data_IF_733453463323
#
_entry.id   IF_733453463323
#
_cell.length_a   1.000
_cell.length_b   1.000
_cell.length_c   1.000
_cell.angle_alpha   90.00
_cell.angle_beta   90.00
_cell.angle_gamma   90.00
#
_symmetry.space_group_name_H-M   'P 1'
#
loop_
_entity.id
_entity.type
_entity.pdbx_description
1 polymer ?
#
# COMPACT_ATOMS: atom_id res chain seq x y z
N UNK A 1 -43.70 59.42 25.98
CA UNK A 1 -42.65 58.56 26.22
C UNK A 1 -42.68 57.79 25.29
N UNK A 2 -40.92 57.44 24.67
CA UNK A 2 -40.61 57.01 23.53
C UNK A 2 -39.98 55.98 23.55
N UNK A 3 -41.02 54.60 23.25
CA UNK A 3 -40.48 53.18 23.31
C UNK A 3 -39.26 52.89 22.87
N UNK A 4 -37.92 52.87 23.05
CA UNK A 4 -36.88 52.18 22.11
C UNK A 4 -36.84 50.78 21.84
N UNK A 5 -37.06 50.32 20.78
CA UNK A 5 -36.61 48.97 20.52
C UNK A 5 -35.35 48.64 20.19
N UNK A 6 -34.77 48.30 20.42
CA UNK A 6 -33.06 47.45 20.67
C UNK A 6 -33.49 46.40 19.90
N UNK A 7 -32.88 46.15 18.90
CA UNK A 7 -32.58 45.29 17.77
C UNK A 7 -31.47 44.28 18.07
N UNK A 8 -31.16 43.42 18.79
CA UNK A 8 -30.16 42.31 18.70
C UNK A 8 -29.82 41.41 17.74
N UNK A 9 -28.98 41.85 16.60
CA UNK A 9 -28.57 40.56 16.15
C UNK A 9 -27.96 40.16 16.51
N UNK A 10 -28.69 38.33 16.31
CA UNK A 10 -27.70 37.29 16.72
C UNK A 10 -26.73 37.30 15.34
N UNK A 11 -25.40 37.01 15.57
CA UNK A 11 -24.86 36.45 13.95
C UNK A 11 -24.14 34.79 15.01
N UNK A 12 -25.10 34.63 14.32
CA UNK A 12 -24.64 32.77 13.78
C UNK A 12 -23.42 32.57 13.27
N UNK A 13 -22.24 32.42 14.01
CA UNK A 13 -21.06 32.06 13.97
C UNK A 13 -21.04 30.61 13.02
N UNK A 14 -21.29 30.15 11.73
CA UNK A 14 -20.97 29.11 11.69
C UNK A 14 -20.48 28.65 11.16
N UNK A 15 -19.32 27.86 11.83
CA UNK A 15 -18.30 27.13 12.22
C UNK A 15 -17.68 25.89 11.19
N UNK A 16 -17.65 26.39 9.52
CA UNK A 16 -17.28 25.17 8.94
C UNK A 16 -16.03 24.48 9.30
N UNK A 17 -16.66 23.16 10.05
CA UNK A 17 -15.50 22.54 10.08
C UNK A 17 -15.13 21.68 8.86
N UNK A 18 -13.93 22.20 8.56
CA UNK A 18 -12.86 21.44 7.28
C UNK A 18 -12.56 20.39 7.90
N UNK A 19 -13.22 19.34 7.18
CA UNK A 19 -12.97 17.71 7.55
C UNK A 19 -11.39 17.54 7.06
N UNK A 20 -10.56 17.38 7.94
CA UNK A 20 -9.41 16.92 7.58
C UNK A 20 -8.82 15.60 6.31
N UNK A 21 -7.96 16.54 5.57
CA UNK A 21 -8.13 15.41 4.46
C UNK A 21 -7.30 14.10 4.86
N UNK A 22 -7.90 13.06 4.36
CA UNK A 22 -7.41 11.55 5.13
C UNK A 22 -5.93 10.90 4.91
N UNK A 23 -5.33 10.49 5.72
CA UNK A 23 -3.96 10.19 5.51
C UNK A 23 -3.82 8.63 4.79
N UNK A 24 -2.90 8.46 3.78
CA UNK A 24 -2.65 7.10 3.40
C UNK A 24 -1.14 6.72 3.70
N UNK A 25 -1.30 5.48 4.00
CA UNK A 25 0.36 5.43 3.96
C UNK A 25 0.73 3.67 3.16
N UNK A 26 1.38 3.71 2.61
CA UNK A 26 2.14 2.76 1.41
C UNK A 26 2.98 2.01 2.19
N UNK A 27 2.73 0.59 2.16
CA UNK A 27 3.71 -0.35 2.26
C UNK A 27 3.99 -1.48 0.85
N UNK A 28 4.51 -1.06 0.26
CA UNK A 28 4.85 -2.00 -1.00
C UNK A 28 6.45 -2.18 -1.41
N UNK A 29 6.74 -2.88 -2.38
CA UNK A 29 8.20 -2.84 -3.18
C UNK A 29 8.41 -1.94 -4.60
N UNK A 30 9.10 -2.17 -5.34
CA UNK A 30 9.49 -1.01 -6.22
C UNK A 30 8.55 -0.30 -6.90
N UNK A 31 7.55 -1.33 -7.33
CA UNK A 31 6.26 -0.19 -8.11
C UNK A 31 5.97 0.84 -7.36
N UNK A 32 6.31 0.92 -5.63
CA UNK A 32 5.61 2.21 -5.32
C UNK A 32 6.60 2.88 -4.63
N UNK A 33 8.37 2.68 -4.89
CA UNK A 33 8.92 3.97 -4.84
C UNK A 33 9.44 4.55 -5.47
N UNK A 34 9.72 5.81 -5.04
CA UNK A 34 10.34 6.95 -5.84
C UNK A 34 11.33 8.00 -4.91
N UNK A 35 12.32 7.82 -5.71
CA UNK A 35 13.80 8.45 -4.64
C UNK A 35 13.26 10.12 -4.17
N UNK A 36 13.51 9.71 -3.17
CA UNK A 36 13.63 11.07 -1.67
C UNK A 36 12.50 10.52 -0.89
N UNK A 37 11.27 9.78 -1.75
CA UNK A 37 10.06 9.83 -0.90
C UNK A 37 10.07 8.82 -0.12
N UNK A 38 10.59 7.49 -0.03
CA UNK A 38 11.14 6.21 1.15
C UNK A 38 11.85 6.74 1.51
N UNK A 39 11.65 6.07 2.97
CA UNK A 39 13.02 5.76 4.06
C UNK A 39 14.53 5.59 3.70
N UNK A 40 15.25 6.37 4.21
CA UNK A 40 16.47 6.51 3.77
C UNK A 40 17.09 5.18 3.62
N UNK A 41 18.19 4.59 2.85
CA UNK A 41 18.60 3.36 2.51
C UNK A 41 18.06 1.95 2.01
N UNK A 42 16.49 2.56 1.44
CA UNK A 42 15.79 2.27 0.72
C UNK A 42 16.19 2.03 0.01
N UNK A 43 16.43 0.94 -1.59
CA UNK A 43 16.44 1.12 -2.74
C UNK A 43 15.31 1.75 -3.51
N UNK A 44 15.07 2.64 -4.17
CA UNK A 44 14.03 3.00 -4.68
C UNK A 44 13.54 2.34 -6.55
N UNK A 45 13.21 1.95 -7.48
CA UNK A 45 13.42 1.76 -8.73
C UNK A 45 13.48 3.42 -9.40
N UNK A 46 12.45 3.84 -9.07
CA UNK A 46 11.87 5.46 -9.92
C UNK A 46 12.55 6.49 -9.65
N UNK A 47 12.92 7.50 -10.19
CA UNK A 47 13.07 7.41 -11.61
C UNK A 47 14.36 6.89 -12.28
N UNK A 48 14.53 6.21 -13.13
CA UNK A 48 15.52 5.84 -14.02
C UNK A 48 15.43 6.00 -15.25
N UNK A 49 16.89 5.38 -16.15
CA UNK A 49 16.75 5.23 -17.73
C UNK A 49 16.08 4.49 -18.46
N UNK A 50 15.52 3.53 -17.62
CA UNK A 50 14.85 2.23 -18.31
C UNK A 50 12.91 1.97 -18.23
N UNK A 51 12.71 3.80 -17.58
CA UNK A 51 11.45 3.37 -17.76
C UNK A 51 10.76 5.05 -17.58
N UNK A 52 9.96 5.15 -17.97
CA UNK A 52 9.72 6.82 -18.60
C UNK A 52 9.01 7.85 -17.27
N UNK A 53 8.72 6.75 -15.82
CA UNK A 53 8.39 7.29 -14.93
C UNK A 53 9.41 8.57 -14.49
N UNK A 54 9.37 9.56 -13.98
CA UNK A 54 10.72 10.39 -14.19
C UNK A 54 10.13 11.63 -12.96
N UNK A 55 9.10 11.69 -12.79
CA UNK A 55 8.29 12.28 -11.83
C UNK A 55 7.07 11.97 -10.65
N UNK A 56 7.44 12.30 -9.74
CA UNK A 56 6.71 11.96 -8.48
C UNK A 56 5.15 11.86 -8.93
N UNK A 57 4.89 12.72 -8.86
CA UNK A 57 3.39 13.32 -9.79
C UNK A 57 3.06 11.75 -10.62
N UNK A 58 3.39 11.27 -11.31
CA UNK A 58 3.49 9.92 -12.39
C UNK A 58 3.07 8.66 -11.61
N UNK A 59 3.40 8.74 -10.54
CA UNK A 59 3.71 7.67 -9.54
C UNK A 59 1.73 7.63 -9.33
N UNK A 60 1.63 5.91 -9.27
CA UNK A 60 -0.06 5.66 -9.16
C UNK A 60 -0.50 6.41 -7.58
N UNK A 61 0.33 6.18 -6.77
CA UNK A 61 -0.19 6.65 -5.45
C UNK A 61 -0.49 7.86 -5.27
N UNK A 62 0.96 8.92 -6.42
CA UNK A 62 0.56 10.48 -6.06
C UNK A 62 -0.78 10.65 -6.75
N UNK A 63 -0.95 9.95 -8.25
CA UNK A 63 -1.78 10.02 -8.72
C UNK A 63 -3.28 10.54 -8.08
N UNK A 64 -3.32 9.07 -6.92
CA UNK A 64 -4.46 8.65 -6.62
C UNK A 64 -5.12 9.60 -5.47
N UNK A 65 -3.48 10.40 -4.31
CA UNK A 65 -3.65 11.07 -3.48
C UNK A 65 -4.14 12.03 -3.79
N UNK A 66 -3.47 12.80 -5.05
CA UNK A 66 -4.43 13.77 -5.80
C UNK A 66 -5.89 13.83 -6.13
N UNK A 67 -5.92 12.74 -6.69
CA UNK A 67 -7.76 12.87 -7.24
C UNK A 67 -8.46 12.42 -6.08
N UNK A 68 -8.42 12.05 -5.06
CA UNK A 68 -9.00 11.90 -3.74
C UNK A 68 -8.99 13.03 -2.62
N UNK A 69 -7.94 14.25 -3.15
CA UNK A 69 -7.90 15.17 -2.10
C UNK A 69 -7.65 14.63 -0.62
N UNK A 70 -6.52 13.26 -0.84
CA UNK A 70 -5.71 13.08 0.47
C UNK A 70 -4.69 13.65 0.28
N UNK A 71 -4.02 12.66 1.73
CA UNK A 71 -2.55 13.49 1.86
C UNK A 71 -1.44 11.98 2.37
N UNK A 72 -0.24 11.96 1.71
CA UNK A 72 0.80 10.90 1.87
C UNK A 72 1.08 11.44 3.48
N UNK A 73 0.73 10.24 4.17
CA UNK A 73 1.18 10.14 5.74
C UNK A 73 3.08 9.27 5.38
N UNK A 74 3.03 7.83 5.21
CA UNK A 74 4.41 7.17 5.11
C UNK A 74 4.23 6.81 3.69
N UNK A 75 5.45 6.83 2.70
CA UNK A 75 5.80 5.58 1.97
C UNK A 75 7.00 4.64 2.31
N UNK A 76 6.37 3.66 2.89
CA UNK A 76 7.05 2.80 3.31
C UNK A 76 7.66 1.67 2.20
N UNK A 77 7.86 2.14 1.02
CA UNK A 77 8.03 1.01 -0.18
C UNK A 77 9.62 0.68 0.08
N UNK A 78 10.31 -0.61 -0.69
CA UNK A 78 11.63 -0.78 -0.71
C UNK A 78 11.75 -2.08 -1.61
N UNK A 79 12.53 -1.34 -3.32
CA UNK A 79 12.67 -2.05 -4.29
C UNK A 79 13.26 -3.25 -3.92
N UNK A 80 12.73 -4.00 -4.26
CA UNK A 80 13.14 -5.74 -4.45
C UNK A 80 13.32 -6.67 -3.67
N UNK A 81 12.15 -5.98 -2.53
CA UNK A 81 11.55 -6.59 -1.50
C UNK A 81 10.33 -7.91 -0.98
N UNK A 82 10.42 -9.02 -0.62
CA UNK A 82 9.45 -9.85 -0.64
C UNK A 82 8.46 -9.63 0.15
N UNK A 83 7.18 -10.49 0.32
CA UNK A 83 6.66 -10.26 1.55
C UNK A 83 7.20 -11.41 2.28
N UNK A 84 6.85 -12.32 1.89
CA UNK A 84 8.05 -13.87 2.78
C UNK A 84 9.24 -12.98 3.13
N UNK A 85 9.64 -13.93 4.02
CA UNK A 85 11.25 -13.49 5.00
C UNK A 85 12.10 -14.44 4.10
N UNK A 86 11.99 -14.44 2.63
CA UNK A 86 12.87 -15.52 1.57
C UNK A 86 12.85 -14.47 0.36
N UNK A 87 14.01 -13.84 -0.09
CA UNK A 87 14.03 -13.26 -1.04
C UNK A 87 14.44 -14.15 -2.16
N UNK A 88 15.55 -13.54 -3.34
CA UNK A 88 16.10 -13.90 -4.23
C UNK A 88 17.13 -14.66 -4.34
N UNK A 89 16.98 -15.69 -4.84
CA UNK A 89 18.00 -16.96 -4.46
C UNK A 89 17.78 -17.69 -3.36
N UNK A 90 16.90 -17.08 -2.29
CA UNK A 90 16.43 -18.44 -1.12
C UNK A 90 17.58 -17.07 0.20
N UNK A 91 17.74 -16.01 -0.37
CA UNK A 91 18.79 -14.82 0.24
C UNK A 91 17.57 -14.88 1.70
N UNK A 92 17.37 -14.45 2.34
CA UNK A 92 17.28 -13.87 3.85
C UNK A 92 17.22 -13.08 4.08
N UNK A 93 15.76 -12.21 3.70
CA UNK A 93 14.40 -11.09 3.83
C UNK A 93 14.09 -10.28 5.15
N UNK A 94 14.31 -11.17 6.08
CA UNK A 94 13.89 -10.89 7.70
C UNK A 94 14.15 -9.19 7.93
N UNK A 95 15.21 -8.84 7.52
CA UNK A 95 15.38 -7.24 7.88
C UNK A 95 14.95 -6.54 6.55
N UNK A 96 14.62 -6.38 5.64
CA UNK A 96 13.95 -5.54 4.12
C UNK A 96 12.63 -6.17 4.17
N UNK A 97 12.02 -7.31 4.29
CA UNK A 97 11.01 -8.25 3.97
C UNK A 97 9.44 -6.91 4.68
N UNK A 98 8.70 -6.95 4.22
CA UNK A 98 7.61 -6.65 4.77
C UNK A 98 6.98 -6.56 6.15
N UNK A 99 7.25 -7.64 6.55
CA UNK A 99 7.19 -8.00 8.18
C UNK A 99 7.63 -6.86 8.80
N UNK A 100 9.36 -6.89 8.34
CA UNK A 100 9.90 -6.29 9.54
C UNK A 100 9.84 -4.39 9.36
N UNK A 101 8.62 -3.81 8.77
CA UNK A 101 8.22 -2.83 8.12
C UNK A 101 6.86 -2.24 8.10
N UNK A 102 5.96 -3.20 8.82
CA UNK A 102 4.76 -3.24 8.88
C UNK A 102 4.57 -1.68 10.26
N UNK A 103 5.60 -2.20 11.27
CA UNK A 103 5.41 -0.79 12.30
C UNK A 103 5.93 0.75 11.76
N UNK A 104 6.25 0.76 10.90
CA UNK A 104 6.79 2.37 10.35
C UNK A 104 6.02 3.13 9.44
N UNK A 105 4.32 2.96 9.80
CA UNK A 105 3.26 3.44 8.59
C UNK A 105 2.54 4.59 9.17
N UNK A 106 3.43 5.03 10.19
CA UNK A 106 2.48 6.40 10.84
C UNK A 106 1.66 6.33 11.50
N UNK A 107 0.54 6.99 11.28
CA UNK A 107 -0.98 7.19 12.22
C UNK A 107 -2.00 7.14 10.46
N UNK A 108 -2.06 6.25 9.41
CA UNK A 108 -2.76 6.66 8.36
C UNK A 108 -3.90 6.28 8.62
N UNK A 109 -4.85 6.56 7.88
CA UNK A 109 -6.87 6.45 7.87
C UNK A 109 -6.60 5.12 6.74
N UNK A 110 -6.05 5.32 5.79
CA UNK A 110 -5.93 4.21 4.69
C UNK A 110 -4.53 3.59 4.56
N UNK A 111 -4.43 2.15 4.51
CA UNK A 111 -3.06 1.80 4.47
C UNK A 111 -3.14 0.62 2.81
N UNK A 112 -2.08 1.26 2.10
CA UNK A 112 -2.02 0.27 0.57
C UNK A 112 -0.92 -0.54 0.80
N UNK A 113 -1.15 -2.08 1.08
CA UNK A 113 -0.41 -2.83 0.71
C UNK A 113 -0.30 -3.66 -0.51
N UNK A 114 1.16 -3.36 -1.21
CA UNK A 114 1.31 -3.65 -2.93
C UNK A 114 2.27 -4.46 -2.68
N UNK A 115 2.05 -5.70 -2.80
CA UNK A 115 3.76 -6.85 -2.62
C UNK A 115 2.96 -8.18 -3.40
N UNK A 116 4.07 -8.56 -3.17
CA UNK A 116 4.07 -10.22 -3.67
C UNK A 116 4.34 -10.79 -5.06
N UNK A 117 4.58 -9.22 -5.79
CA UNK A 117 5.69 -9.46 -7.06
C UNK A 117 6.64 -10.06 -7.20
N UNK A 118 7.67 -9.84 -6.18
CA UNK A 118 9.03 -10.01 -5.82
C UNK A 118 9.20 -11.10 -5.36
N UNK A 119 7.66 -12.07 -4.52
CA UNK A 119 7.84 -13.16 -4.19
C UNK A 119 7.24 -14.11 -5.28
N UNK A 120 6.75 -14.04 -6.01
CA UNK A 120 6.39 -14.51 -7.54
C UNK A 120 7.75 -14.52 -8.26
N UNK A 121 8.43 -13.51 -8.52
CA UNK A 121 9.81 -13.86 -9.25
C UNK A 121 11.00 -14.38 -8.31
N UNK A 122 11.24 -14.32 -7.34
CA UNK A 122 12.18 -14.62 -6.85
C UNK A 122 11.74 -16.19 -6.40
N UNK A 123 10.90 -16.69 -6.91
CA UNK A 123 10.06 -18.33 -6.59
C UNK A 123 10.22 -18.47 -5.08
N UNK A 124 10.07 -17.52 -4.20
CA UNK A 124 9.60 -17.55 -2.61
C UNK A 124 8.63 -18.87 -2.64
N UNK A 125 9.21 -19.52 -1.57
CA UNK A 125 8.08 -20.76 -0.58
C UNK A 125 6.65 -20.42 -0.89
N UNK A 126 5.78 -21.16 -1.01
CA UNK A 126 4.31 -20.76 -0.86
C UNK A 126 4.09 -20.72 0.48
N UNK A 127 4.47 -22.47 0.59
CA UNK A 127 4.01 -22.67 1.85
C UNK A 127 2.51 -23.20 2.39
N UNK A 128 2.12 -23.78 3.88
CA UNK A 128 0.64 -24.13 3.94
C UNK A 128 0.21 -23.08 4.68
N UNK A 129 -1.02 -22.90 4.36
CA UNK A 129 -1.97 -21.90 4.91
C UNK A 129 -1.89 -21.95 6.61
N UNK A 130 -1.70 -20.59 7.16
CA UNK A 130 -1.34 -20.59 8.82
C UNK A 130 -2.17 -19.64 8.88
N UNK A 131 -2.89 -19.09 9.95
CA UNK A 131 -3.33 -17.71 10.38
C UNK A 131 -3.35 -17.85 11.69
N UNK A 132 -2.27 -18.81 12.32
CA UNK A 132 -1.91 -17.98 14.10
C UNK A 132 -1.19 -18.96 14.10
N UNK A 133 -0.37 -18.50 15.58
CA UNK A 133 1.19 -19.05 15.91
C UNK A 133 2.41 -19.13 14.83
N UNK A 134 2.40 -17.88 14.54
CA UNK A 134 3.29 -18.08 13.38
C UNK A 134 4.74 -17.73 13.97
N UNK A 135 5.43 -18.90 13.69
CA UNK A 135 6.83 -19.13 13.85
C UNK A 135 7.73 -18.08 12.91
N UNK A 136 8.86 -17.69 13.32
CA UNK A 136 9.85 -17.15 12.33
C UNK A 136 10.38 -18.00 10.47
N UNK A 137 10.06 -19.28 10.85
CA UNK A 137 10.48 -20.33 10.02
C UNK A 137 8.99 -20.43 8.82
N UNK A 138 7.83 -20.25 9.61
CA UNK A 138 6.61 -20.14 9.05
C UNK A 138 6.40 -19.30 7.84
N UNK A 139 7.03 -17.64 8.42
CA UNK A 139 6.95 -16.41 7.70
C UNK A 139 8.38 -16.89 6.61
N UNK A 140 9.15 -17.81 6.19
CA UNK A 140 9.80 -17.99 5.33
C UNK A 140 9.04 -18.13 3.84
N UNK A 141 7.51 -18.79 3.62
CA UNK A 141 7.30 -19.08 3.30
C UNK A 141 5.98 -18.09 3.06
N UNK A 142 5.49 -17.58 1.38
CA UNK A 142 4.40 -16.26 1.10
C UNK A 142 3.18 -16.74 2.02
N UNK A 143 2.32 -17.51 1.97
CA UNK A 143 1.44 -17.84 2.73
C UNK A 143 0.92 -17.50 4.40
N UNK A 144 2.27 -18.41 5.08
CA UNK A 144 1.97 -17.52 6.36
C UNK A 144 2.92 -16.06 6.57
N UNK A 145 3.25 -15.49 6.13
CA UNK A 145 3.60 -14.28 6.15
C UNK A 145 2.77 -13.48 5.58
N UNK A 146 2.07 -13.38 4.50
CA UNK A 146 1.14 -12.67 4.35
C UNK A 146 -0.43 -12.46 5.22
N UNK A 147 -0.65 -13.65 5.71
CA UNK A 147 -1.34 -13.64 6.97
C UNK A 147 -1.07 -13.28 8.42
N UNK A 148 0.53 -12.96 8.61
CA UNK A 148 0.98 -12.98 9.76
C UNK A 148 1.05 -11.37 9.68
N UNK A 149 1.24 -10.67 8.01
CA UNK A 149 1.23 -9.24 7.73
C UNK A 149 -0.10 -8.99 8.06
N UNK A 150 -0.93 -9.24 7.74
CA UNK A 150 -2.62 -8.63 7.44
C UNK A 150 -3.07 -8.53 8.92
N UNK A 151 -2.81 -9.77 9.43
CA UNK A 151 -3.13 -9.54 11.11
C UNK A 151 -2.22 -8.86 11.77
N UNK A 152 -1.00 -8.66 11.98
CA UNK A 152 -0.12 -7.05 12.35
C UNK A 152 -0.88 -6.02 11.84
N UNK A 153 -0.85 -5.52 10.61
CA UNK A 153 -1.68 -4.54 10.38
C UNK A 153 -3.08 -4.60 11.26
N UNK A 154 -4.12 -5.11 10.97
CA UNK A 154 -5.01 -4.69 11.66
C UNK A 154 -5.19 -4.54 13.45
N UNK A 155 -4.13 -5.22 14.22
CA UNK A 155 -3.89 -5.01 15.04
C UNK A 155 -3.46 -3.67 15.52
N UNK A 156 -1.84 -3.38 14.50
CA UNK A 156 -1.20 -1.98 14.94
C UNK A 156 -2.24 -0.90 14.13
N UNK A 157 -2.95 -0.71 13.30
CA UNK A 157 -3.92 -0.29 13.06
C UNK A 157 -5.10 -0.11 13.01
N UNK A 158 -6.07 -0.60 14.07
CA UNK A 158 -7.11 -1.10 14.09
C UNK A 158 -7.91 0.08 13.58
N UNK A 159 -7.90 1.42 13.31
CA UNK A 159 -9.17 2.39 12.64
C UNK A 159 -8.31 2.58 11.02
N UNK A 160 -7.59 1.92 10.65
CA UNK A 160 -6.99 1.74 9.22
C UNK A 160 -7.91 1.22 8.70
N UNK A 161 -8.21 2.24 7.32
CA UNK A 161 -9.20 0.75 6.27
C UNK A 161 -7.70 0.08 5.57
N UNK A 162 -7.54 -0.91 5.39
CA UNK A 162 -6.29 -1.70 4.70
C UNK A 162 -6.72 -2.44 3.23
N UNK A 163 -6.38 -2.15 2.49
CA UNK A 163 -6.34 -2.61 1.00
C UNK A 163 -5.07 -3.32 0.77
N UNK A 164 -4.95 -4.43 -0.06
CA UNK A 164 -4.54 -5.35 -0.52
C UNK A 164 -4.42 -4.90 -1.91
N UNK A 165 -3.42 -4.76 -2.56
CA UNK A 165 -3.52 -4.36 -4.11
C UNK A 165 -2.54 -5.69 -5.10
N UNK A 166 -2.88 -6.84 -5.42
CA UNK A 166 -2.11 -7.61 -6.42
C UNK A 166 -1.78 -7.35 -7.79
N UNK A 167 -0.57 -7.21 -8.30
CA UNK A 167 -0.23 -6.99 -9.59
C UNK A 167 -0.75 -7.99 -10.56
N UNK A 168 -1.02 -7.94 -11.77
CA UNK A 168 -1.12 -8.08 -12.57
C UNK A 168 -0.18 -8.86 -13.35
N UNK A 169 -0.17 -10.65 -13.97
CA UNK A 169 0.57 -11.83 -14.72
C UNK A 169 1.19 -12.18 -13.40
N UNK A 170 0.78 -12.46 -12.24
CA UNK A 170 1.34 -12.92 -11.47
C UNK A 170 1.21 -14.58 -11.48
N UNK A 171 1.83 -15.61 -10.84
CA UNK A 171 1.44 -17.03 -10.75
C UNK A 171 0.51 -17.15 -9.93
N UNK A 172 -0.48 -18.11 -10.48
CA UNK A 172 -1.91 -18.16 -9.72
C UNK A 172 -1.22 -19.10 -8.16
N UNK A 173 -0.71 -19.52 -8.14
CA UNK A 173 -0.27 -19.87 -6.65
C UNK A 173 0.07 -18.31 -5.60
N UNK A 174 0.33 -17.37 -6.42
CA UNK A 174 0.29 -16.18 -5.20
C UNK A 174 -1.07 -15.51 -5.59
N UNK A 175 -1.93 -15.47 -6.77
CA UNK A 175 -2.86 -15.02 -7.00
C UNK A 175 -4.09 -15.38 -5.79
N UNK A 176 -4.23 -16.90 -5.75
CA UNK A 176 -4.93 -17.62 -4.93
C UNK A 176 -4.90 -17.47 -3.95
N UNK A 177 -3.40 -17.28 -3.09
CA UNK A 177 -3.52 -17.04 -1.96
C UNK A 177 -3.15 -16.48 -1.14
N UNK A 178 -3.13 -15.21 -2.44
CA UNK A 178 -3.96 -13.79 -1.97
C UNK A 178 -5.30 -13.20 -1.85
N UNK A 179 -5.69 -14.18 -2.37
CA UNK A 179 -7.42 -13.79 -2.69
C UNK A 179 -8.31 -14.70 -1.22
N UNK A 180 -7.33 -15.62 -0.92
CA UNK A 180 -8.07 -16.88 0.57
C UNK A 180 -7.79 -15.91 1.42
N UNK A 181 -6.20 -15.22 1.75
CA UNK A 181 -5.68 -14.31 2.97
C UNK A 181 -6.45 -13.76 2.71
N UNK A 182 -6.70 -12.24 2.03
CA UNK A 182 -7.85 -11.77 1.91
C UNK A 182 -8.99 -11.84 2.53
N UNK A 183 -9.28 -12.77 1.97
CA UNK A 183 -10.59 -13.10 2.59
C UNK A 183 -11.04 -13.36 4.00
N UNK A 184 -9.97 -14.36 3.85
CA UNK A 184 -9.86 -14.45 5.87
C UNK A 184 -9.90 -13.24 6.43
N UNK A 185 -9.27 -12.13 6.38
CA UNK A 185 -8.98 -11.47 7.30
C UNK A 185 -9.94 -10.01 6.47
N UNK A 186 -11.19 -9.92 5.57
CA UNK A 186 -11.37 -9.62 5.11
C UNK A 186 -10.84 -7.64 4.35
N UNK A 187 -10.37 -7.98 4.01
CA UNK A 187 -9.39 -7.44 3.45
C UNK A 187 -9.65 -7.00 1.84
N UNK A 188 -10.02 -5.74 1.66
CA UNK A 188 -10.88 -5.70 0.42
C UNK A 188 -9.37 -6.30 -0.59
N UNK A 189 -9.01 -7.42 -1.56
CA UNK A 189 -8.19 -7.16 -2.46
C UNK A 189 -8.51 -6.30 -3.93
N UNK A 190 -7.91 -5.64 -5.09
CA UNK A 190 -7.82 -4.68 -6.00
C UNK A 190 -6.93 -5.63 -6.88
N UNK A 191 -7.44 -6.44 -7.72
CA UNK A 191 -6.62 -7.51 -8.57
C UNK A 191 -6.08 -6.32 -9.85
N UNK A 192 -5.22 -6.11 -10.19
CA UNK A 192 -4.86 -5.58 -11.22
C UNK A 192 -4.74 -6.50 -12.95
N UNK A 193 -5.13 -5.49 -13.49
CA UNK A 193 -5.02 -6.13 -14.92
C UNK A 193 -4.70 -4.96 -15.99
N UNK A 194 -4.04 -5.48 -17.09
CA UNK A 194 -3.93 -4.44 -18.30
C UNK A 194 -2.85 -3.48 -17.99
N UNK A 195 -1.83 -3.73 -16.95
CA UNK A 195 -1.05 -2.61 -16.32
C UNK A 195 0.27 -2.56 -17.53
N UNK A 196 0.46 -1.57 -18.16
CA UNK A 196 1.81 -1.12 -19.56
C UNK A 196 2.44 -1.05 -18.54
N UNK A 197 3.72 -1.87 -18.79
CA UNK A 197 5.24 -2.21 -17.99
C UNK A 197 6.34 -1.54 -19.00
N UNK A 198 7.09 -1.28 -18.70
CA UNK A 198 8.47 -1.12 -18.47
C UNK A 198 9.60 -1.58 -17.95
N UNK A 199 10.47 -2.85 -18.79
CA UNK A 199 11.71 -3.15 -18.16
C UNK A 199 10.54 -3.86 -16.71
N UNK A 200 9.31 -4.52 -16.78
CA UNK A 200 8.43 -5.38 -15.53
C UNK A 200 8.23 -4.40 -14.81
N UNK A 201 7.83 -3.09 -14.68
CA UNK A 201 7.53 -2.38 -14.00
C UNK A 201 6.54 -1.23 -14.61
N UNK A 202 5.45 -0.80 -13.97
CA UNK A 202 4.29 -0.19 -14.17
C UNK A 202 5.48 1.57 -15.53
N UNK A 203 4.90 1.69 -16.90
CA UNK A 203 5.13 2.66 -17.17
C UNK A 203 4.16 3.75 -16.73
N UNK A 204 4.61 4.91 -17.43
CA UNK A 204 3.77 6.18 -16.67
C UNK A 204 2.17 5.96 -16.96
N UNK A 205 1.55 5.23 -18.25
CA UNK A 205 0.20 4.89 -18.79
C UNK A 205 0.20 3.51 -17.69
N UNK A 206 0.58 3.04 -17.56
CA UNK A 206 0.60 1.82 -15.87
C UNK A 206 0.76 2.47 -15.01
N UNK A 207 0.98 3.25 -14.53
CA UNK A 207 0.67 3.97 -13.14
C UNK A 207 -0.98 4.65 -13.08
N UNK A 208 -1.29 5.29 -14.04
CA UNK A 208 -1.91 5.89 -14.69
C UNK A 208 -3.53 4.96 -14.38
N UNK A 209 -3.08 3.41 -15.06
CA UNK A 209 -3.95 2.10 -15.12
C UNK A 209 -4.62 2.01 -13.64
N UNK A 210 -3.27 1.66 -12.51
CA UNK A 210 -3.36 1.05 -11.35
C UNK A 210 -4.26 2.30 -10.54
N UNK A 211 -3.97 4.02 -10.52
CA UNK A 211 -4.73 5.30 -10.40
C UNK A 211 -6.33 4.14 -10.67
N UNK A 212 -6.76 4.58 -11.69
CA UNK A 212 -7.68 4.30 -12.27
C UNK A 212 -8.40 3.36 -11.38
N UNK A 213 -7.93 2.12 -11.23
CA UNK A 213 -8.12 1.28 -11.15
C UNK A 213 -8.93 0.93 -9.68
N UNK A 214 -8.19 1.46 -8.52
CA UNK A 214 -8.04 2.23 -7.62
C UNK A 214 -9.48 3.01 -7.18
N UNK A 215 -9.29 3.79 -8.34
CA UNK A 215 -10.57 4.99 -8.07
C UNK A 215 -12.15 4.11 -8.42
N UNK A 216 -12.31 3.40 -8.92
CA UNK A 216 -12.96 2.29 -9.69
C UNK A 216 -13.63 0.81 -8.71
N UNK A 217 -12.56 0.50 -8.12
CA UNK A 217 -13.06 -0.26 -7.12
C UNK A 217 -13.16 0.28 -5.62
N UNK A 218 -12.85 1.44 -4.40
CA UNK A 218 -12.69 1.94 -3.71
C UNK A 218 -14.00 3.03 -3.51
#
# INVERSE_FOLDING_TARGET
MKKFFTFVALMALTVIASAQAKKVSILGDSYSTFTGMNPEGYAPFYPNDRNDVTEVEQTWWSLYIKAMGYELDQNNSWGGTTICNTGYGGMDATRMGFLSRVEMLGQPDIIFLFGGTNDAWANSPIGEYKYEDWTADDCKAFRPALACLLDKLHTLYPEAKIYSILNSELKEDINESSREICRHYNVPLIELHDIEKQNGHPSIKGMQAICDQLIEAL
#
